data_IF_361762667496
#
_entry.id   IF_361762667496
#
_cell.length_a   1.000
_cell.length_b   1.000
_cell.length_c   1.000
_cell.angle_alpha   90.00
_cell.angle_beta   90.00
_cell.angle_gamma   90.00
#
_symmetry.space_group_name_H-M   'P 1'
#
loop_
_entity.id
_entity.type
_entity.pdbx_description
1 polymer ?
#
# COMPACT_ATOMS: atom_id res chain seq x y z
N UNK A 1 -12.87 9.51 -9.47
CA UNK A 1 -12.31 9.81 -10.46
C UNK A 1 -12.51 11.53 -11.22
N UNK A 2 -13.99 11.73 -11.20
CA UNK A 2 -15.05 12.98 -11.82
C UNK A 2 -14.11 14.06 -11.14
N UNK A 3 -14.64 13.93 -9.58
CA UNK A 3 -14.60 14.91 -8.31
C UNK A 3 -12.62 15.07 -8.89
N UNK A 4 -12.04 14.32 -8.91
CA UNK A 4 -10.52 14.28 -8.76
C UNK A 4 -9.72 15.42 -9.85
N UNK A 5 -10.43 15.84 -11.22
CA UNK A 5 -10.16 16.18 -12.00
C UNK A 5 -10.90 16.86 -12.68
N UNK A 6 -12.38 17.54 -11.85
CA UNK A 6 -13.16 18.28 -12.23
C UNK A 6 -12.72 19.38 -13.00
N UNK A 7 -12.06 20.18 -12.28
CA UNK A 7 -11.21 21.27 -13.21
C UNK A 7 -10.59 21.43 -14.29
N UNK A 8 -10.26 20.19 -14.80
CA UNK A 8 -10.04 19.61 -16.38
C UNK A 8 -11.07 19.17 -16.75
N UNK A 9 -11.98 18.53 -16.22
CA UNK A 9 -13.06 17.65 -17.30
C UNK A 9 -14.40 18.62 -17.51
N UNK A 10 -14.57 19.66 -16.59
CA UNK A 10 -15.37 20.52 -16.52
C UNK A 10 -15.25 21.71 -17.59
N UNK A 11 -16.36 21.80 -18.72
CA UNK A 11 -15.84 22.95 -19.99
C UNK A 11 -16.44 24.39 -19.44
N UNK A 12 -16.58 25.20 -20.13
CA UNK A 12 -17.34 26.36 -19.60
C UNK A 12 -18.50 26.69 -20.55
N UNK A 13 -19.63 26.80 -19.99
CA UNK A 13 -20.86 27.09 -20.72
C UNK A 13 -20.53 28.18 -21.53
N UNK A 14 -21.09 28.08 -22.80
CA UNK A 14 -21.13 29.66 -23.68
C UNK A 14 -22.50 30.36 -23.06
N UNK A 15 -22.59 31.40 -23.37
CA UNK A 15 -23.55 31.99 -23.62
C UNK A 15 -23.99 33.30 -24.54
N UNK A 16 -25.41 33.22 -25.11
CA UNK A 16 -25.84 34.48 -26.02
C UNK A 16 -26.71 35.17 -25.88
N UNK A 17 -26.41 36.36 -25.51
CA UNK A 17 -28.09 37.52 -25.74
C UNK A 17 -28.33 37.82 -26.96
N UNK A 18 -29.59 37.35 -27.46
CA UNK A 18 -29.65 37.44 -28.24
C UNK A 18 -31.41 38.45 -28.26
N UNK A 19 -31.60 39.19 -28.98
CA UNK A 19 -33.20 39.57 -29.49
C UNK A 19 -33.85 38.57 -30.25
N UNK A 20 -35.31 38.07 -29.56
CA UNK A 20 -35.76 37.03 -30.00
C UNK A 20 -37.27 37.30 -30.60
N UNK A 21 -37.86 37.26 -31.62
CA UNK A 21 -39.25 37.74 -32.04
C UNK A 21 -40.34 36.97 -30.97
N UNK A 22 -41.79 37.86 -31.87
CA UNK A 22 -42.96 37.21 -30.80
C UNK A 22 -43.65 35.47 -31.20
N UNK A 23 -42.82 35.01 -32.68
CA UNK A 23 -42.81 33.68 -32.38
C UNK A 23 -41.67 32.86 -32.53
N UNK A 24 -40.77 33.46 -31.09
CA UNK A 24 -39.41 32.52 -30.32
C UNK A 24 -38.43 32.58 -31.13
N UNK A 25 -38.54 33.22 -32.35
CA UNK A 25 -37.58 33.05 -33.58
C UNK A 25 -36.15 33.79 -33.17
N UNK A 26 -35.10 33.49 -33.35
CA UNK A 26 -33.86 33.84 -32.93
C UNK A 26 -33.86 35.47 -34.57
N UNK A 27 -34.14 36.68 -33.78
CA UNK A 27 -33.94 37.99 -34.50
C UNK A 27 -32.30 38.27 -34.46
N UNK A 28 -31.56 38.68 -33.77
CA UNK A 28 -30.10 39.57 -33.61
C UNK A 28 -29.75 38.57 -32.31
N UNK A 29 -27.90 38.19 -32.58
CA UNK A 29 -27.20 37.98 -31.81
C UNK A 29 -26.82 39.28 -31.25
N UNK A 30 -26.26 39.61 -29.93
CA UNK A 30 -26.02 40.87 -29.45
C UNK A 30 -24.52 40.71 -29.14
N UNK A 31 -24.57 39.55 -28.50
CA UNK A 31 -23.53 38.77 -28.16
C UNK A 31 -23.76 37.54 -27.57
N UNK A 32 -22.29 37.03 -28.10
CA UNK A 32 -22.04 35.46 -27.46
C UNK A 32 -20.82 35.38 -27.35
N UNK A 33 -20.59 34.42 -25.99
CA UNK A 33 -19.60 33.66 -25.36
C UNK A 33 -19.28 32.29 -25.78
N UNK A 34 -18.55 31.53 -26.85
CA UNK A 34 -18.61 30.25 -27.09
C UNK A 34 -18.51 29.69 -25.81
N UNK A 35 -18.71 28.40 -25.95
CA UNK A 35 -18.47 27.14 -24.84
C UNK A 35 -17.09 26.61 -25.10
N UNK A 36 -16.46 26.38 -24.48
CA UNK A 36 -15.31 25.76 -24.30
C UNK A 36 -15.67 24.27 -23.25
N UNK A 37 -15.00 23.33 -24.17
CA UNK A 37 -15.00 22.10 -23.97
C UNK A 37 -14.32 21.65 -22.96
N UNK A 38 -14.69 20.52 -21.72
CA UNK A 38 -13.57 20.21 -20.85
C UNK A 38 -12.24 19.21 -21.57
N UNK A 39 -11.25 18.91 -21.16
CA UNK A 39 -9.99 18.48 -21.41
C UNK A 39 -10.76 16.95 -20.78
N UNK A 40 -9.90 15.96 -21.95
CA UNK A 40 -9.54 14.40 -22.02
C UNK A 40 -8.71 14.23 -20.91
N UNK A 41 -8.76 13.72 -20.13
CA UNK A 41 -7.84 12.85 -18.95
C UNK A 41 -7.87 11.20 -19.32
N UNK A 42 -6.55 11.05 -19.70
CA UNK A 42 -6.02 9.69 -19.85
C UNK A 42 -5.42 9.24 -18.35
N UNK A 43 -5.62 7.99 -17.78
CA UNK A 43 -5.23 7.46 -16.78
C UNK A 43 -4.24 6.02 -16.80
N UNK A 44 -3.45 5.87 -16.14
CA UNK A 44 -2.58 4.76 -16.22
C UNK A 44 -2.92 3.56 -15.78
N UNK A 45 -4.30 3.26 -15.42
CA UNK A 45 -5.05 2.74 -14.78
C UNK A 45 -5.09 1.23 -15.85
N UNK A 46 -4.62 0.25 -16.36
CA UNK A 46 -5.10 -0.39 -17.30
C UNK A 46 -6.08 -1.27 -16.51
N UNK A 47 -6.94 -1.36 -17.54
CA UNK A 47 -8.90 -1.77 -17.62
C UNK A 47 -8.70 -3.30 -17.31
N UNK A 48 -7.72 -3.58 -18.45
CA UNK A 48 -7.84 -5.49 -18.39
C UNK A 48 -7.67 -5.90 -16.96
N UNK A 49 -5.98 -5.17 -16.20
CA UNK A 49 -5.38 -5.65 -15.16
C UNK A 49 -6.72 -5.42 -14.17
N UNK A 50 -7.40 -4.44 -13.83
CA UNK A 50 -8.28 -3.53 -13.05
C UNK A 50 -9.73 -4.28 -12.77
N UNK A 51 -10.57 -4.86 -13.99
CA UNK A 51 -11.17 -6.07 -14.41
C UNK A 51 -10.64 -7.62 -13.42
N UNK A 52 -9.86 -8.21 -14.19
CA UNK A 52 -9.12 -9.01 -13.44
C UNK A 52 -9.47 -9.35 -12.24
N UNK A 53 -8.50 -8.45 -11.55
CA UNK A 53 -8.27 -8.18 -9.90
C UNK A 53 -9.66 -8.03 -9.09
N UNK A 54 -10.48 -7.10 -9.69
CA UNK A 54 -11.80 -7.40 -9.29
C UNK A 54 -12.70 -8.07 -9.46
N UNK A 55 -12.61 -8.97 -10.09
CA UNK A 55 -13.24 -10.58 -10.58
C UNK A 55 -12.32 -11.36 -9.51
N UNK A 56 -11.57 -11.48 -9.36
CA UNK A 56 -11.09 -12.32 -8.63
C UNK A 56 -11.70 -12.53 -6.75
N UNK A 57 -12.05 -10.92 -6.63
CA UNK A 57 -11.96 -10.76 -5.51
C UNK A 57 -13.47 -10.15 -5.06
N UNK A 58 -14.17 -9.70 -6.13
CA UNK A 58 -15.36 -9.15 -5.90
C UNK A 58 -16.29 -9.91 -4.44
N UNK A 59 -16.25 -10.92 -4.15
CA UNK A 59 -16.67 -11.60 -3.03
C UNK A 59 -16.23 -11.23 -1.65
N UNK A 60 -14.63 -10.51 -1.50
CA UNK A 60 -13.77 -10.56 -0.67
C UNK A 60 -14.03 -8.97 -0.12
N UNK A 61 -13.74 -8.85 1.13
CA UNK A 61 -13.11 -7.65 1.83
C UNK A 61 -11.96 -7.53 1.63
N UNK A 62 -11.56 -6.97 0.15
CA UNK A 62 -10.31 -7.04 -0.62
C UNK A 62 -9.79 -4.97 -0.64
N UNK A 63 -8.26 -4.93 -0.78
CA UNK A 63 -8.09 -4.24 -1.69
C UNK A 63 -6.65 -4.25 -2.40
N UNK A 64 -6.38 -4.11 -3.29
CA UNK A 64 -5.18 -4.40 -4.46
C UNK A 64 -4.95 -3.26 -5.07
N UNK A 65 -3.67 -3.02 -4.74
CA UNK A 65 -2.90 -2.10 -6.25
C UNK A 65 -1.55 -2.81 -6.46
N UNK A 66 -1.95 -2.33 -7.76
CA UNK A 66 -1.30 -2.69 -8.67
C UNK A 66 -0.18 -1.78 -9.29
N UNK A 67 1.02 -1.51 -9.03
CA UNK A 67 2.01 -0.57 -9.78
C UNK A 67 3.18 -0.99 -10.40
N UNK A 68 3.56 0.06 -11.20
CA UNK A 68 4.90 -0.38 -12.24
C UNK A 68 6.14 0.08 -11.65
N UNK A 69 6.71 -0.81 -11.26
CA UNK A 69 8.23 -0.81 -10.08
C UNK A 69 9.00 -0.16 -10.69
N UNK A 70 9.08 0.54 -12.41
CA UNK A 70 10.36 0.83 -13.02
C UNK A 70 9.10 2.79 -13.07
N UNK A 71 8.32 2.84 -13.58
CA UNK A 71 8.00 3.93 -13.96
C UNK A 71 7.18 4.91 -12.85
N UNK A 72 6.60 4.15 -11.64
CA UNK A 72 5.66 4.61 -10.57
C UNK A 72 4.37 4.94 -11.01
N UNK A 73 3.39 4.29 -12.26
CA UNK A 73 2.47 4.19 -12.90
C UNK A 73 1.81 3.11 -12.30
N UNK A 74 0.64 3.66 -11.93
CA UNK A 74 -0.46 3.09 -10.63
C UNK A 74 -1.38 2.14 -12.08
N UNK A 75 -1.32 1.08 -12.06
CA UNK A 75 -1.82 0.09 -12.66
C UNK A 75 -3.50 -0.40 -12.48
N UNK A 76 -3.48 -0.65 -11.33
CA UNK A 76 -4.77 -0.83 -10.24
C UNK A 76 -5.25 -0.62 -9.03
N UNK A 77 -6.03 -0.27 -8.54
CA UNK A 77 -6.54 0.46 -7.65
C UNK A 77 -7.57 -0.33 -7.39
N UNK A 78 -8.09 -1.39 -6.88
CA UNK A 78 -9.21 -2.17 -6.48
C UNK A 78 -9.63 -2.30 -5.02
N UNK A 79 -10.80 -1.76 -4.78
CA UNK A 79 -11.30 -2.16 -3.56
C UNK A 79 -12.90 -3.03 -3.61
N UNK A 80 -13.29 -4.26 -3.30
CA UNK A 80 -13.88 -5.14 -3.18
C UNK A 80 -15.10 -5.41 -1.73
N UNK A 81 -16.09 -5.29 -1.26
CA UNK A 81 -16.90 -5.49 -2.75
C UNK A 81 -17.11 -3.97 -2.91
N UNK A 82 -17.53 -3.94 -4.15
CA UNK A 82 -17.93 -2.51 -5.03
C UNK A 82 -19.10 -1.92 -5.08
N UNK A 83 -19.92 -1.27 -5.67
CA UNK A 83 -21.06 -0.83 -5.85
C UNK A 83 -21.14 -0.17 -7.25
N UNK A 84 -22.24 0.26 -8.20
CA UNK A 84 -22.80 0.16 -9.05
C UNK A 84 -22.50 2.54 -8.62
N UNK A 85 -21.86 3.12 -9.73
CA UNK A 85 -21.82 4.15 -9.20
C UNK A 85 -22.72 5.01 -10.33
N UNK A 86 -23.41 4.83 -11.39
CA UNK A 86 -24.47 4.72 -11.88
C UNK A 86 -25.62 4.71 -11.09
N UNK A 87 -26.17 4.05 -10.08
CA UNK A 87 -27.13 4.13 -9.37
C UNK A 87 -27.00 5.49 -8.38
N UNK A 88 -26.23 6.51 -8.19
CA UNK A 88 -25.68 7.90 -7.72
C UNK A 88 -26.06 8.67 -8.58
N UNK A 89 -26.08 8.48 -9.72
CA UNK A 89 -26.17 9.14 -10.98
C UNK A 89 -27.86 9.23 -11.74
N UNK A 90 -28.21 7.94 -11.82
CA UNK A 90 -29.42 7.84 -12.34
C UNK A 90 -30.67 8.10 -10.95
N UNK A 91 -30.49 8.05 -9.63
CA UNK A 91 -31.06 7.78 -8.64
C UNK A 91 -31.23 5.80 -8.17
N UNK A 92 -31.46 6.28 -6.70
CA UNK A 92 -31.00 4.84 -5.73
C UNK A 92 -32.61 4.66 -5.33
N UNK A 93 -33.36 3.59 -5.44
CA UNK A 93 -34.31 2.93 -4.27
C UNK A 93 -33.78 3.02 -3.27
N UNK A 94 -34.65 3.55 -2.01
CA UNK A 94 -34.43 3.75 -0.40
C UNK A 94 -34.04 2.17 0.09
N UNK A 95 -34.50 1.44 -1.04
CA UNK A 95 -34.28 -0.53 -0.53
C UNK A 95 -32.67 -0.42 -1.13
N UNK A 96 -32.50 -0.31 -1.73
CA UNK A 96 -31.19 -0.18 -2.29
C UNK A 96 -30.03 0.39 -1.51
N UNK A 97 -30.30 1.71 -0.87
CA UNK A 97 -29.30 2.44 -0.28
C UNK A 97 -29.51 2.36 1.33
N UNK A 98 -30.17 1.44 1.71
CA UNK A 98 -30.21 0.42 3.08
C UNK A 98 -29.42 -0.22 2.58
N UNK A 99 -29.96 -1.58 2.02
CA UNK A 99 -28.73 -2.72 1.37
C UNK A 99 -27.42 -1.99 1.62
N UNK A 100 -27.06 -1.15 0.48
CA UNK A 100 -25.15 -0.92 0.31
C UNK A 100 -24.99 -0.44 1.79
N UNK A 101 -25.62 0.46 2.59
CA UNK A 101 -25.41 0.89 4.18
C UNK A 101 -25.01 -0.15 5.08
N UNK A 102 -26.18 -1.17 5.04
CA UNK A 102 -26.04 -2.53 6.39
C UNK A 102 -25.80 -3.56 6.07
N UNK A 103 -24.89 -3.75 4.63
CA UNK A 103 -23.41 -4.58 3.74
C UNK A 103 -22.67 -4.50 5.06
N UNK A 104 -22.77 -5.62 5.99
CA UNK A 104 -21.38 -5.60 7.10
C UNK A 104 -20.03 -5.68 6.29
N UNK A 105 -19.67 -5.63 4.81
CA UNK A 105 -18.80 -5.99 4.03
C UNK A 105 -18.02 -4.81 3.95
N UNK A 106 -18.67 -3.69 3.97
CA UNK A 106 -18.95 -2.08 3.36
C UNK A 106 -18.63 -1.47 2.15
N UNK A 107 -19.59 -2.10 0.89
CA UNK A 107 -19.04 -1.70 -0.25
C UNK A 107 -18.95 -0.14 -0.85
N UNK A 108 -19.26 0.50 0.19
CA UNK A 108 -18.93 1.87 -0.05
C UNK A 108 -17.75 2.49 0.66
N UNK A 109 -17.22 1.80 1.32
CA UNK A 109 -15.49 2.28 2.06
C UNK A 109 -14.59 1.82 0.78
N UNK A 110 -13.73 3.09 0.87
CA UNK A 110 -12.45 3.25 -0.13
C UNK A 110 -11.52 2.23 -0.01
N UNK A 111 -10.88 1.37 0.29
CA UNK A 111 -9.81 0.56 1.34
C UNK A 111 -8.81 1.32 0.19
N UNK A 112 -8.39 1.25 -0.42
CA UNK A 112 -7.04 1.92 -1.00
C UNK A 112 -6.81 3.00 -0.36
N UNK A 113 -7.90 4.28 0.13
CA UNK A 113 -7.48 5.53 0.69
C UNK A 113 -7.49 4.99 2.45
N UNK A 114 -7.51 4.16 2.63
CA UNK A 114 -7.60 4.18 4.15
C UNK A 114 -6.10 2.88 4.41
N UNK A 115 -5.48 2.59 5.65
CA UNK A 115 -4.09 2.38 6.49
C UNK A 115 -4.79 0.44 7.36
N UNK A 116 -4.10 -0.11 6.63
CA UNK A 116 -3.98 -1.44 7.61
C UNK A 116 -3.11 -1.81 8.41
N UNK A 117 -2.90 -2.89 9.51
CA UNK A 117 -1.71 -3.69 9.98
C UNK A 117 -1.41 -4.49 8.55
N UNK A 118 0.05 -4.13 8.36
CA UNK A 118 0.68 -5.20 7.24
C UNK A 118 0.94 -6.17 7.68
N UNK A 119 1.16 -6.69 9.08
CA UNK A 119 1.52 -8.06 9.46
C UNK A 119 2.95 -8.67 8.33
N UNK A 120 3.21 -9.80 8.13
CA UNK A 120 4.38 -9.87 7.61
C UNK A 120 4.92 -9.57 6.44
N UNK A 121 3.83 -8.77 5.56
CA UNK A 121 4.38 -7.84 4.41
C UNK A 121 5.22 -6.93 5.02
N UNK A 122 5.70 -6.87 6.08
CA UNK A 122 6.65 -5.71 6.24
C UNK A 122 7.74 -5.85 6.81
N UNK A 123 8.23 -7.11 6.88
CA UNK A 123 9.30 -7.89 7.18
C UNK A 123 10.37 -7.24 6.34
N UNK A 124 10.27 -7.01 5.21
CA UNK A 124 11.45 -6.73 4.02
C UNK A 124 11.68 -5.02 4.50
N UNK A 125 10.85 -4.60 5.11
CA UNK A 125 10.85 -3.18 5.75
C UNK A 125 11.70 -2.94 6.88
N UNK A 126 11.56 -3.44 7.78
CA UNK A 126 12.37 -4.06 9.04
C UNK A 126 14.07 -4.75 8.90
N UNK A 127 13.47 -5.56 8.00
CA UNK A 127 14.76 -5.84 7.41
C UNK A 127 16.28 -4.91 6.67
N UNK A 128 15.20 -3.85 5.64
CA UNK A 128 15.81 -2.65 5.11
C UNK A 128 16.83 -1.66 6.11
N UNK A 129 15.74 -1.75 7.31
CA UNK A 129 16.01 -0.61 8.13
C UNK A 129 17.55 -0.90 8.51
N UNK A 130 17.16 -2.23 9.73
CA UNK A 130 18.21 -3.09 10.48
C UNK A 130 19.87 -3.07 9.78
N UNK A 131 19.47 -3.68 8.33
CA UNK A 131 20.90 -3.77 7.37
C UNK A 131 21.71 -2.40 7.33
N UNK A 132 20.52 -1.68 7.04
CA UNK A 132 20.96 -0.08 6.71
C UNK A 132 21.47 1.06 7.88
N UNK A 133 21.14 0.28 9.27
CA UNK A 133 21.36 0.59 10.68
C UNK A 133 22.75 0.19 10.88
N UNK A 134 22.75 -0.97 10.04
CA UNK A 134 24.05 -1.88 10.48
C UNK A 134 24.27 -2.43 11.78
N UNK A 135 22.95 -2.53 12.30
CA UNK A 135 22.35 -3.50 13.64
C UNK A 135 21.98 -4.57 13.32
N UNK A 136 21.49 -5.16 11.74
CA UNK A 136 21.63 -6.49 11.40
C UNK A 136 22.36 -6.52 10.56
N UNK A 137 22.82 -8.23 10.87
CA UNK A 137 23.94 -8.68 9.77
C UNK A 137 22.98 -9.81 8.93
N UNK A 138 22.95 -9.81 8.00
CA UNK A 138 21.99 -10.98 7.78
C UNK A 138 21.92 -12.67 7.40
N UNK A 139 24.01 -12.65 7.86
CA UNK A 139 24.42 -14.21 8.01
C UNK A 139 24.12 -14.89 9.67
N UNK A 140 23.89 -13.38 10.70
CA UNK A 140 24.03 -13.75 11.90
C UNK A 140 22.64 -15.28 12.40
N UNK A 141 23.03 -16.32 12.65
CA UNK A 141 21.99 -16.82 13.22
C UNK A 141 21.49 -16.27 14.56
N UNK A 142 20.19 -16.24 15.25
CA UNK A 142 19.56 -15.71 16.44
C UNK A 142 19.99 -17.08 16.98
N UNK A 143 19.86 -18.39 16.51
CA UNK A 143 19.26 -19.76 17.07
C UNK A 143 17.97 -19.77 17.42
N UNK A 144 17.75 -20.88 17.98
CA UNK A 144 16.19 -21.85 17.95
C UNK A 144 15.88 -21.58 18.64
N UNK A 145 14.54 -20.73 18.81
CA UNK A 145 13.69 -20.00 19.53
C UNK A 145 12.72 -21.25 19.94
N UNK A 146 12.11 -22.45 18.79
CA UNK A 146 11.01 -22.63 18.82
C UNK A 146 9.61 -22.08 18.02
N UNK A 147 8.25 -21.98 18.98
CA UNK A 147 7.41 -21.26 18.63
C UNK A 147 7.19 -20.22 19.26
N UNK A 148 7.61 -19.89 20.42
CA UNK A 148 6.98 -18.64 21.52
C UNK A 148 8.54 -18.58 21.92
N UNK A 149 8.39 -17.34 22.10
CA UNK A 149 10.14 -15.93 22.62
C UNK A 149 9.82 -14.74 23.19
N UNK A 150 10.13 -14.73 24.14
CA UNK A 150 10.17 -14.22 25.25
C UNK A 150 11.41 -13.29 25.67
N UNK A 151 11.59 -12.07 25.77
CA UNK A 151 13.04 -11.40 25.95
C UNK A 151 13.27 -11.38 27.56
N UNK A 152 12.26 -11.15 28.48
CA UNK A 152 12.44 -11.00 30.04
C UNK A 152 11.63 -11.45 30.83
N UNK A 153 11.70 -11.66 31.90
CA UNK A 153 10.39 -11.48 32.86
C UNK A 153 9.30 -9.60 32.66
N UNK A 154 10.05 -8.94 32.35
CA UNK A 154 9.82 -7.54 32.66
C UNK A 154 8.52 -7.63 31.73
N UNK A 155 8.27 -8.33 30.23
CA UNK A 155 7.54 -8.80 29.30
C UNK A 155 6.14 -9.10 30.12
N UNK A 156 5.98 -9.99 31.20
CA UNK A 156 4.77 -10.30 31.94
C UNK A 156 4.48 -11.68 31.49
N UNK A 157 3.17 -11.65 30.91
CA UNK A 157 2.45 -12.98 30.00
C UNK A 157 2.96 -12.76 28.35
N UNK A 158 3.60 -11.68 27.86
CA UNK A 158 4.12 -10.94 27.02
C UNK A 158 4.94 -12.06 26.22
N UNK A 159 3.89 -12.54 24.72
CA UNK A 159 5.19 -13.36 24.03
C UNK A 159 5.13 -13.33 22.94
N UNK A 160 6.17 -13.05 21.59
CA UNK A 160 6.17 -13.32 20.33
C UNK A 160 6.25 -14.34 20.17
N UNK A 161 4.81 -14.89 19.25
CA UNK A 161 4.69 -16.37 18.89
C UNK A 161 4.90 -16.57 17.07
N UNK A 162 5.30 -17.45 16.43
CA UNK A 162 5.20 -17.82 15.18
C UNK A 162 4.83 -19.21 14.83
N UNK A 163 5.00 -19.23 13.70
CA UNK A 163 3.84 -20.26 12.86
C UNK A 163 4.94 -21.60 12.99
N UNK A 164 6.66 -21.37 12.20
CA UNK A 164 7.14 -21.99 12.27
C UNK A 164 8.70 -21.82 12.64
N UNK A 165 9.40 -23.00 13.48
CA UNK A 165 10.65 -22.67 13.93
C UNK A 165 11.31 -22.48 13.10
N UNK A 166 12.57 -21.85 12.84
CA UNK A 166 13.48 -21.29 12.03
C UNK A 166 14.52 -21.74 12.56
N UNK A 167 15.39 -22.58 11.60
CA UNK A 167 16.99 -23.42 12.25
C UNK A 167 17.81 -23.19 10.77
N UNK A 168 18.55 -22.39 10.03
CA UNK A 168 19.25 -21.74 10.81
C UNK A 168 18.29 -19.87 11.06
N UNK A 169 18.22 -19.54 12.00
CA UNK A 169 17.86 -18.24 11.91
C UNK A 169 18.48 -17.05 11.62
N UNK A 170 18.66 -17.13 10.30
CA UNK A 170 19.34 -15.84 9.50
C UNK A 170 18.05 -15.12 9.28
N UNK A 171 18.57 -14.31 8.45
CA UNK A 171 17.83 -13.22 7.83
C UNK A 171 16.47 -13.61 6.36
N UNK A 172 17.64 -14.50 5.70
CA UNK A 172 16.57 -15.21 4.40
C UNK A 172 15.77 -16.24 4.81
N UNK A 173 16.07 -17.19 6.03
CA UNK A 173 15.37 -18.53 6.63
C UNK A 173 13.94 -17.61 7.42
N UNK A 174 14.69 -16.53 8.50
CA UNK A 174 13.43 -15.75 8.82
C UNK A 174 12.30 -15.57 7.53
N UNK A 175 12.95 -14.85 6.79
CA UNK A 175 11.46 -14.38 5.09
C UNK A 175 10.88 -15.53 4.54
N UNK A 176 11.65 -16.56 4.63
CA UNK A 176 11.42 -17.96 3.94
C UNK A 176 10.06 -18.36 4.58
N UNK A 177 10.66 -18.74 5.63
CA UNK A 177 9.11 -19.09 6.79
C UNK A 177 8.77 -17.90 7.74
N UNK A 178 8.72 -16.95 7.17
CA UNK A 178 7.85 -15.75 7.98
C UNK A 178 8.21 -15.55 9.74
N UNK A 179 9.48 -15.78 10.00
CA UNK A 179 9.62 -15.86 11.53
C UNK A 179 8.91 -14.82 11.92
N UNK A 180 8.50 -14.60 13.14
CA UNK A 180 8.01 -12.89 13.78
C UNK A 180 9.28 -12.65 15.06
N UNK A 181 9.90 -14.00 15.71
CA UNK A 181 10.95 -14.17 16.80
C UNK A 181 11.87 -13.08 15.70
N UNK A 182 12.59 -13.50 14.95
CA UNK A 182 13.50 -13.33 14.27
C UNK A 182 13.06 -11.72 13.95
N UNK A 183 11.93 -10.95 13.72
CA UNK A 183 11.75 -9.49 13.01
C UNK A 183 12.03 -8.73 14.54
N UNK A 184 11.06 -9.60 15.16
CA UNK A 184 10.89 -8.94 16.38
C UNK A 184 12.41 -8.69 17.50
N UNK A 185 12.99 -9.28 17.63
CA UNK A 185 14.75 -9.57 18.14
C UNK A 185 15.81 -8.16 16.82
N UNK A 186 15.64 -8.48 16.04
CA UNK A 186 15.87 -7.53 14.83
C UNK A 186 15.11 -5.93 15.15
N UNK A 187 14.25 -5.37 15.01
CA UNK A 187 13.71 -4.88 15.84
C UNK A 187 14.29 -4.30 17.28
N UNK A 188 13.96 -5.14 17.86
CA UNK A 188 14.67 -4.61 19.43
C UNK A 188 16.35 -4.17 19.28
N UNK A 189 17.25 -5.12 18.63
CA UNK A 189 18.24 -4.34 18.29
C UNK A 189 18.92 -2.91 17.34
N UNK A 190 17.62 -2.90 16.59
CA UNK A 190 18.10 -1.73 15.72
C UNK A 190 17.26 -0.55 16.64
N UNK A 191 16.87 -0.85 17.92
CA UNK A 191 16.27 -0.22 19.37
C UNK A 191 15.43 1.46 18.55
N UNK A 192 14.92 1.98 19.41
CA UNK A 192 13.43 2.91 18.91
C UNK A 192 14.07 3.84 18.46
N UNK A 193 14.83 5.03 18.42
CA UNK A 193 15.83 5.79 17.43
C UNK A 193 15.98 5.38 15.96
N UNK A 194 16.41 4.27 15.97
CA UNK A 194 17.05 4.14 14.66
C UNK A 194 16.02 3.73 13.93
N UNK A 195 15.02 2.63 14.67
CA UNK A 195 13.69 2.19 13.46
C UNK A 195 12.56 3.07 13.25
N UNK A 196 12.34 4.21 14.47
CA UNK A 196 11.65 5.24 13.40
C UNK A 196 11.79 6.13 13.14
N UNK A 197 13.50 6.33 13.21
CA UNK A 197 14.05 7.46 12.16
C UNK A 197 14.23 6.75 10.06
N UNK A 198 14.51 5.41 10.79
CA UNK A 198 14.10 4.56 9.26
C UNK A 198 12.54 4.59 8.86
N UNK A 199 11.70 4.48 9.27
CA UNK A 199 10.54 4.70 9.19
C UNK A 199 10.14 6.44 8.64
N UNK A 200 10.57 7.08 9.25
CA UNK A 200 10.20 8.63 9.01
C UNK A 200 10.56 9.27 7.76
N UNK A 201 12.53 8.40 7.35
CA UNK A 201 12.68 8.33 6.20
C UNK A 201 11.76 7.80 5.17
N UNK A 202 11.15 6.66 5.32
CA UNK A 202 10.51 6.13 4.15
C UNK A 202 9.01 6.63 4.20
N UNK A 203 8.92 8.11 4.62
CA UNK A 203 7.80 8.63 4.42
C UNK A 203 6.19 8.25 5.38
N UNK A 204 6.59 7.40 6.91
CA UNK A 204 5.74 7.40 7.33
C UNK A 204 5.11 8.62 8.13
N UNK A 205 3.95 8.90 8.87
CA UNK A 205 3.44 9.81 9.50
C UNK A 205 3.08 11.32 8.51
N UNK A 206 3.88 11.21 7.30
CA UNK A 206 3.51 11.99 6.19
C UNK A 206 2.26 11.59 5.16
N UNK A 207 2.26 12.84 4.27
CA UNK A 207 1.44 12.68 2.69
C UNK A 207 1.85 12.08 1.86
N UNK A 208 1.32 11.07 1.25
CA UNK A 208 1.84 10.27 -0.03
C UNK A 208 1.84 11.70 -0.98
N UNK A 209 2.86 11.70 -1.78
CA UNK A 209 2.50 12.46 -2.56
C UNK A 209 1.40 11.73 -4.12
N UNK A 210 0.78 11.83 -4.02
CA UNK A 210 0.11 10.78 -4.74
C UNK A 210 -1.43 11.41 -5.02
N UNK A 211 -2.27 11.71 -6.31
CA UNK A 211 -3.30 12.55 -6.65
C UNK A 211 -4.64 12.52 -6.02
N UNK A 212 -4.62 11.24 -5.51
CA UNK A 212 -5.59 10.70 -4.55
C UNK A 212 -4.89 11.11 -3.09
N UNK A 213 -5.75 11.92 -2.65
CA UNK A 213 -5.78 11.72 -0.91
C UNK A 213 -5.97 10.47 -0.16
N UNK A 214 -5.18 9.78 0.56
CA UNK A 214 -5.18 8.71 1.12
C UNK A 214 -4.44 8.62 2.81
N UNK A 215 -5.05 8.06 3.26
CA UNK A 215 -4.59 7.94 5.27
C UNK A 215 -3.18 7.59 4.75
N UNK A 216 -2.45 8.85 5.62
CA UNK A 216 -0.74 8.56 6.18
C UNK A 216 -0.32 7.43 6.87
N UNK A 217 0.02 6.32 6.29
CA UNK A 217 1.09 5.32 7.12
C UNK A 217 1.33 5.77 8.32
N UNK A 218 1.19 4.92 9.42
CA UNK A 218 1.92 5.43 11.10
C UNK A 218 2.52 4.26 11.52
N UNK A 219 3.54 4.48 12.36
CA UNK A 219 4.11 3.55 13.31
C UNK A 219 3.62 3.49 14.38
N UNK A 220 3.14 4.70 14.98
CA UNK A 220 2.60 4.58 16.66
C UNK A 220 0.94 5.45 16.50
N UNK A 221 0.17 5.36 17.71
CA UNK A 221 -0.73 6.52 17.49
C UNK A 221 -0.09 7.74 18.44
N UNK A 222 0.38 7.80 18.60
CA UNK A 222 1.66 8.65 19.05
C UNK A 222 2.87 8.66 17.98
N UNK A 223 3.49 9.54 17.85
CA UNK A 223 4.43 10.05 17.30
C UNK A 223 5.65 9.36 17.50
N UNK A 224 6.04 8.40 18.56
CA UNK A 224 6.64 7.43 18.99
C UNK A 224 6.53 6.04 19.52
N UNK A 225 7.16 5.54 19.36
CA UNK A 225 7.82 3.60 19.71
C UNK A 225 7.65 4.25 20.93
N UNK A 226 6.93 3.85 22.43
CA UNK A 226 7.01 3.57 23.78
C UNK A 226 7.52 2.51 24.43
N UNK A 227 7.48 1.52 23.89
CA UNK A 227 7.44 0.26 24.81
C UNK A 227 8.33 -0.52 23.74
N UNK A 228 9.07 -1.31 24.57
CA UNK A 228 10.00 -2.63 23.65
C UNK A 228 8.63 -3.90 23.03
N UNK A 229 7.92 -3.87 24.02
CA UNK A 229 7.21 -4.95 23.33
C UNK A 229 6.53 -4.04 21.93
N UNK A 230 5.72 -2.59 21.62
CA UNK A 230 5.55 -2.22 21.16
C UNK A 230 6.94 -2.32 19.35
N UNK A 231 8.08 -2.05 19.77
CA UNK A 231 9.06 -2.40 19.00
C UNK A 231 9.04 -3.06 18.50
N UNK A 232 9.02 -4.31 19.22
CA UNK A 232 8.96 -5.95 18.98
C UNK A 232 8.29 -6.46 18.03
N UNK A 233 6.94 -5.56 18.15
CA UNK A 233 5.26 -6.12 17.22
C UNK A 233 5.42 -5.31 16.43
N UNK A 234 5.93 -4.36 16.33
CA UNK A 234 6.07 -3.12 15.15
C UNK A 234 7.84 -3.95 14.05
N UNK A 235 8.67 -4.71 14.35
CA UNK A 235 9.27 -5.58 13.49
C UNK A 235 8.65 -6.58 12.73
N UNK A 236 7.32 -7.11 13.29
CA UNK A 236 6.84 -8.13 12.07
C UNK A 236 5.73 -7.56 11.55
N UNK A 237 5.54 -5.87 11.45
CA UNK A 237 3.98 -5.15 11.08
C UNK A 237 2.93 -5.32 12.03
N UNK A 238 2.96 -5.57 13.25
CA UNK A 238 1.93 -5.33 13.75
C UNK A 238 2.17 -3.99 15.25
N UNK A 239 1.52 -4.48 16.41
CA UNK A 239 1.29 -3.55 17.68
C UNK A 239 0.72 -2.04 16.77
N UNK A 240 1.22 -0.69 16.65
CA UNK A 240 0.60 0.02 16.28
C UNK A 240 0.93 0.40 15.30
N UNK A 241 1.49 -0.27 14.04
CA UNK A 241 2.21 -0.15 12.75
C UNK A 241 0.68 -0.16 11.52
N UNK A 242 0.93 0.68 10.81
CA UNK A 242 -0.49 0.68 9.80
C UNK A 242 -0.19 1.53 8.38
N UNK A 243 -0.37 0.68 7.60
CA UNK A 243 0.10 1.34 6.03
C UNK A 243 -0.84 1.48 4.95
N UNK A 244 -0.78 2.34 4.66
CA UNK A 244 -1.83 2.37 3.24
C UNK A 244 -1.36 1.63 1.93
N UNK A 245 -2.32 0.92 1.76
CA UNK A 245 -1.44 0.07 0.48
C UNK A 245 -0.82 0.48 -0.76
N UNK A 246 -1.58 1.94 -1.25
CA UNK A 246 -0.68 2.66 -2.08
C UNK A 246 0.82 2.92 -1.30
N UNK A 247 0.99 3.16 -0.35
CA UNK A 247 2.09 3.22 -0.03
C UNK A 247 2.85 2.25 0.32
N UNK A 248 2.48 1.62 0.36
CA UNK A 248 2.82 -0.14 1.10
C UNK A 248 3.82 -0.12 -0.88
N UNK A 249 2.78 -0.26 -2.17
CA UNK A 249 3.30 -0.60 -3.09
C UNK A 249 4.34 0.06 -3.69
N UNK A 250 4.46 1.60 -3.06
CA UNK A 250 5.36 2.42 -3.37
C UNK A 250 6.70 1.96 -3.02
N UNK A 251 6.80 1.70 -1.71
CA UNK A 251 7.79 1.40 -0.73
C UNK A 251 8.47 0.30 -1.38
N UNK A 252 7.46 -0.81 -1.85
CA UNK A 252 8.54 -2.16 -2.66
C UNK A 252 9.43 -1.80 -3.39
N UNK A 253 8.39 -0.36 -4.74
CA UNK A 253 9.87 -0.29 -5.50
C UNK A 253 10.88 -0.10 -5.41
N UNK A 254 11.36 0.01 -4.04
CA UNK A 254 12.96 0.59 -3.46
C UNK A 254 13.60 -0.54 -4.18
N UNK A 255 13.27 -1.83 -4.14
CA UNK A 255 14.19 -3.00 -4.42
C UNK A 255 14.54 -3.02 -5.41
N UNK A 256 13.68 -3.40 -6.52
CA UNK A 256 14.56 -3.47 -7.87
C UNK A 256 15.07 -2.01 -8.59
N UNK A 257 15.26 -1.11 -7.74
CA UNK A 257 14.90 0.60 -8.26
C UNK A 257 16.64 1.17 -7.02
N UNK A 258 17.46 0.03 -6.43
CA UNK A 258 18.41 -0.32 -5.94
C UNK A 258 18.39 1.00 -4.53
N UNK A 259 17.51 1.22 -3.75
CA UNK A 259 17.17 1.75 -2.56
C UNK A 259 16.49 2.90 -2.92
N UNK A 260 15.92 3.29 -4.34
CA UNK A 260 14.85 4.52 -4.93
C UNK A 260 13.51 4.37 -4.20
N UNK A 261 12.78 5.20 -3.74
CA UNK A 261 11.03 4.89 -4.08
C UNK A 261 10.56 5.42 -4.74
N UNK A 262 9.50 5.26 -5.93
CA UNK A 262 9.29 6.03 -6.64
C UNK A 262 7.83 6.42 -6.57
N UNK A 263 7.74 7.71 -6.61
CA UNK A 263 6.62 8.10 -6.80
C UNK A 263 5.40 7.80 -7.49
N UNK A 264 4.31 7.24 -7.05
CA UNK A 264 3.27 6.98 -7.73
C UNK A 264 2.44 8.02 -8.54
N UNK A 265 1.79 7.98 -9.73
CA UNK A 265 0.80 9.03 -9.96
C UNK A 265 -0.20 7.76 -11.00
N UNK A 266 -1.22 8.46 -11.35
CA UNK A 266 -2.55 8.10 -12.00
C UNK A 266 -2.51 8.64 -13.29
N UNK A 267 -2.29 9.99 -13.85
CA UNK A 267 -2.22 11.10 -14.87
C UNK A 267 -1.04 10.18 -16.21
N UNK A 268 -1.69 9.61 -17.17
CA UNK A 268 -0.99 8.90 -18.22
C UNK A 268 0.19 10.07 -18.78
N UNK A 269 1.30 9.67 -18.81
CA UNK A 269 2.41 10.40 -19.60
C UNK A 269 2.94 9.44 -20.73
N UNK A 270 2.80 10.29 -21.98
CA UNK A 270 3.42 9.79 -23.16
C UNK A 270 5.03 9.03 -22.89
N UNK A 271 5.23 9.72 -22.48
CA UNK A 271 6.83 9.79 -21.72
C UNK A 271 6.92 8.92 -20.28
N UNK A 272 6.67 8.48 -19.86
CA UNK A 272 6.79 8.39 -18.59
C UNK A 272 8.53 8.00 -18.16
N UNK A 273 8.47 9.26 -17.17
CA UNK A 273 9.72 9.21 -16.78
C UNK A 273 9.96 8.72 -15.13
N UNK A 274 10.46 8.18 -14.79
CA UNK A 274 10.09 7.73 -13.08
C UNK A 274 10.82 8.80 -12.34
N UNK A 275 9.64 9.15 -11.37
CA UNK A 275 9.91 10.39 -10.12
C UNK A 275 10.18 9.67 -9.16
N UNK A 276 11.37 9.74 -8.77
CA UNK A 276 11.97 9.57 -7.43
C UNK A 276 11.39 10.06 -6.08
N UNK A 277 10.84 9.55 -5.45
CA UNK A 277 10.03 10.53 -4.48
C UNK A 277 11.35 9.88 -2.88
N UNK A 278 11.60 9.47 -3.30
CA UNK A 278 12.61 9.23 -1.80
C UNK A 278 13.86 8.75 -2.34
N UNK A 279 15.54 8.91 -2.46
CA UNK A 279 16.24 9.28 -3.08
C UNK A 279 17.36 7.85 -2.70
N UNK A 280 17.40 7.57 -0.86
CA UNK A 280 17.99 6.61 -0.27
C UNK A 280 16.81 6.07 0.78
N UNK A 281 16.16 5.37 0.69
CA UNK A 281 15.35 4.65 1.09
C UNK A 281 16.19 3.04 1.96
N UNK A 282 16.72 2.68 1.35
CA UNK A 282 18.36 2.14 1.36
C UNK A 282 19.44 1.71 0.74
N UNK A 283 20.19 1.09 1.01
CA UNK A 283 21.23 1.25 0.01
C UNK A 283 21.23 0.12 -1.17
N UNK A 284 21.87 0.51 -1.94
CA UNK A 284 21.92 -0.59 -2.86
C UNK A 284 22.14 -2.41 -2.69
N UNK A 285 22.88 -2.17 -1.91
CA UNK A 285 23.64 -3.49 -1.27
C UNK A 285 22.09 -4.01 -0.39
N UNK A 286 21.52 -3.63 0.39
CA UNK A 286 20.33 -3.67 1.10
C UNK A 286 19.46 -4.30 0.33
N UNK A 287 18.93 -3.01 -0.42
CA UNK A 287 18.23 -3.40 -1.52
C UNK A 287 17.84 -5.28 -1.64
N UNK A 288 19.38 -5.18 -2.88
CA UNK A 288 19.95 -6.93 -3.11
C UNK A 288 19.62 -7.53 -2.52
N UNK A 289 19.89 -7.74 -1.19
CA UNK A 289 19.83 -8.42 0.04
C UNK A 289 18.54 -8.78 -0.09
N UNK A 290 17.48 -8.31 0.75
CA UNK A 290 16.20 -7.69 1.20
C UNK A 290 15.56 -8.58 -0.58
N UNK A 291 16.01 -8.35 -1.55
CA UNK A 291 15.18 -8.75 -2.84
C UNK A 291 15.13 -10.71 -3.15
N UNK A 292 16.51 -10.84 -2.65
CA UNK A 292 16.85 -12.08 -3.03
C UNK A 292 16.43 -12.75 -1.61
N UNK A 293 16.39 -12.40 -0.29
CA UNK A 293 15.13 -13.01 0.79
C UNK A 293 13.90 -13.37 -0.15
N UNK A 294 13.23 -12.12 -0.60
CA UNK A 294 12.23 -12.72 -1.20
C UNK A 294 12.12 -13.19 -2.10
N UNK A 295 12.83 -13.47 -2.90
CA UNK A 295 12.99 -14.13 -4.22
C UNK A 295 12.90 -15.43 -3.90
N UNK A 296 13.47 -16.17 -2.68
CA UNK A 296 13.62 -17.41 -1.77
C UNK A 296 12.29 -17.66 -0.89
N UNK A 297 11.62 -16.58 -0.43
CA UNK A 297 10.27 -16.59 -0.23
C UNK A 297 9.10 -17.61 -0.98
N UNK A 298 9.20 -17.16 -2.58
CA UNK A 298 8.82 -18.01 -3.36
C UNK A 298 9.78 -18.97 -3.95
N UNK A 299 10.46 -18.96 -4.44
CA UNK A 299 11.44 -20.31 -4.81
C UNK A 299 11.61 -21.56 -4.05
N UNK A 300 11.50 -21.27 -2.40
CA UNK A 300 11.73 -22.07 -1.75
C UNK A 300 10.67 -23.31 -1.72
N UNK A 301 10.77 -24.14 -1.37
CA UNK A 301 9.61 -25.45 -1.17
C UNK A 301 8.79 -25.54 0.13
N UNK A 302 9.54 -24.60 0.92
CA UNK A 302 9.09 -24.54 2.71
C UNK A 302 8.66 -22.98 2.68
N UNK A 303 9.04 -22.15 1.68
CA UNK A 303 8.27 -20.72 1.87
C UNK A 303 7.04 -20.27 1.55
N UNK A 304 6.55 -19.63 2.53
CA UNK A 304 5.64 -19.01 2.29
C UNK A 304 4.57 -18.57 1.21
N UNK A 305 5.29 -18.80 0.57
CA UNK A 305 5.01 -17.64 -1.26
C UNK A 305 5.11 -18.69 -2.06
N UNK A 306 5.49 -20.26 -1.50
CA UNK A 306 5.77 -21.25 -2.86
C UNK A 306 4.75 -21.32 -3.41
N UNK A 307 3.61 -21.58 -3.15
CA UNK A 307 2.27 -21.15 -3.89
C UNK A 307 1.90 -20.31 -4.71
N UNK A 308 2.80 -19.25 -4.90
CA UNK A 308 2.71 -18.37 -6.04
C UNK A 308 4.31 -18.38 -7.63
N UNK A 309 5.01 -19.40 -7.17
CA UNK A 309 5.77 -20.27 -7.96
C UNK A 309 5.20 -20.14 -9.52
N UNK A 310 6.05 -19.38 -10.46
CA UNK A 310 6.02 -19.38 -11.80
C UNK A 310 7.10 -20.03 -12.00
N UNK A 311 7.27 -20.72 -13.71
CA UNK A 311 8.34 -21.65 -14.27
C UNK A 311 8.47 -20.60 -15.18
N UNK A 312 8.07 -19.38 -15.94
CA UNK A 312 7.97 -18.91 -17.07
C UNK A 312 8.87 -16.97 -16.59
N UNK A 313 8.61 -16.91 -15.17
CA UNK A 313 9.57 -15.77 -14.90
C UNK A 313 9.81 -15.80 -13.16
N UNK A 314 10.68 -15.21 -12.69
CA UNK A 314 10.92 -15.14 -11.45
C UNK A 314 10.16 -14.07 -10.44
N UNK A 315 9.67 -14.03 -9.64
CA UNK A 315 8.76 -13.61 -8.81
C UNK A 315 9.43 -13.62 -7.13
N UNK A 316 9.18 -12.06 -6.47
CA UNK A 316 10.37 -11.82 -5.13
C UNK A 316 8.29 -11.28 -4.65
N UNK A 317 8.29 -11.89 -3.31
CA UNK A 317 7.32 -11.51 -2.60
C UNK A 317 7.66 -11.71 -1.25
N UNK A 318 6.26 -11.05 -0.24
CA UNK A 318 6.54 -11.84 0.88
C UNK A 318 4.87 -11.66 1.37
N UNK A 319 4.37 -13.20 2.04
CA UNK A 319 3.59 -13.23 2.54
C UNK A 319 2.66 -12.33 3.50
N UNK A 320 1.68 -12.22 4.17
CA UNK A 320 1.25 -11.04 5.02
C UNK A 320 0.26 -11.91 6.24
N UNK A 321 0.00 -11.81 7.43
CA UNK A 321 -0.45 -12.58 8.27
C UNK A 321 -1.04 -11.29 9.32
N UNK A 322 -2.09 -10.64 9.29
CA UNK A 322 -2.19 -9.62 10.41
C UNK A 322 -3.25 -10.22 11.32
N UNK A 323 -3.23 -9.82 12.88
CA UNK A 323 -4.03 -10.27 13.95
C UNK A 323 -4.81 -8.42 14.23
N UNK A 324 -6.44 -9.16 13.70
CA UNK A 324 -7.06 -7.69 14.39
C UNK A 324 -7.58 -8.17 15.78
N UNK A 325 -6.52 -7.32 16.79
CA UNK A 325 -6.55 -7.74 17.85
C UNK A 325 -8.31 -6.68 18.39
N UNK A 326 -9.85 -7.40 18.58
CA UNK A 326 -10.74 -6.47 19.46
C UNK A 326 -10.13 -5.76 20.41
N UNK A 327 -9.81 -4.20 20.46
CA UNK A 327 -9.86 -3.20 21.47
C UNK A 327 -10.01 -4.25 22.66
N UNK A 328 -9.61 -4.30 23.84
CA UNK A 328 -10.17 -4.57 25.35
C UNK A 328 -10.49 -3.34 25.91
#
# INVERSE_FOLDING_TARGET
>A
MEALFENELRGTNGCTVAIIREDGSMNRVLAAIPKQDGKNITLTIDSNLQSAIYQAFKEDKSCSVAMNPYTGEVLALVSTPSYDNNDFILGMSQEKWTALNEDVRNPLLNRFRQRFAPGSSFKPITGAIGLDAGTLDPDRDYGEEGLSWQKDESWGNYHVTTLHNTNPATLEHAMVLSDNIYFAKAALETGYDAFASGLDRLGFNQDLPFEISVAQSQYSNTDQIETEIQLADSGYGQGQVLVNPVHLASLYTMYPNRGKVLKPYLVYKDTPEPEVWIEDACTPETAEIVEDGMKAVISSEHGTGHAAMRSDITLAGKTGTAEIKASK
#
